data_IF_338986503343
#
_entry.id   IF_338986503343
#
_cell.length_a   1.000
_cell.length_b   1.000
_cell.length_c   1.000
_cell.angle_alpha   90.00
_cell.angle_beta   90.00
_cell.angle_gamma   90.00
#
_symmetry.space_group_name_H-M   'P 1'
#
loop_
_entity.id
_entity.type
_entity.pdbx_description
1 polymer ?
#
# COMPACT_ATOMS: atom_id res chain seq x y z
N UNK A 1 -3.77 -21.88 -2.86
CA UNK A 1 -4.62 -21.31 -1.58
C UNK A 1 -6.16 -21.38 -2.27
N UNK A 2 -7.21 -21.50 -1.14
CA UNK A 2 -8.71 -21.17 -1.74
C UNK A 2 -8.96 -19.81 -1.65
N UNK A 3 -10.65 -19.96 -2.11
CA UNK A 3 -10.56 -18.74 -1.81
C UNK A 3 -11.13 -18.22 -0.26
N UNK A 4 -11.63 -19.48 -0.01
CA UNK A 4 -12.31 -19.01 1.59
C UNK A 4 -11.25 -18.47 2.14
N UNK A 5 -9.83 -19.30 2.23
CA UNK A 5 -8.50 -19.17 3.15
C UNK A 5 -8.27 -17.60 2.62
N UNK A 6 -8.09 -17.15 1.46
CA UNK A 6 -8.02 -15.69 0.96
C UNK A 6 -8.80 -14.90 1.97
N UNK A 7 -9.76 -15.07 1.75
CA UNK A 7 -11.03 -13.85 2.29
C UNK A 7 -10.84 -14.20 3.70
N UNK A 8 -10.71 -14.95 4.92
CA UNK A 8 -10.35 -15.54 6.07
C UNK A 8 -9.06 -14.34 6.82
N UNK A 9 -8.06 -14.22 5.41
CA UNK A 9 -6.40 -13.85 5.95
C UNK A 9 -7.10 -12.15 5.17
N UNK A 10 -7.49 -11.83 4.57
CA UNK A 10 -8.07 -10.55 3.80
C UNK A 10 -8.97 -10.02 5.46
N UNK A 11 -9.70 -10.38 6.04
CA UNK A 11 -10.75 -10.52 7.55
C UNK A 11 -9.96 -10.12 8.15
N UNK A 12 -8.79 -10.73 8.47
CA UNK A 12 -7.15 -10.54 9.83
C UNK A 12 -6.97 -9.03 9.32
N UNK A 13 -6.46 -8.95 8.14
CA UNK A 13 -5.47 -7.59 8.27
C UNK A 13 -6.87 -6.73 8.18
N UNK A 14 -8.22 -6.72 8.05
CA UNK A 14 -8.76 -5.46 8.22
C UNK A 14 -9.18 -5.16 9.75
N UNK A 15 -9.40 -6.21 10.38
CA UNK A 15 -10.41 -6.22 11.66
C UNK A 15 -9.41 -6.92 12.83
N UNK A 16 -8.14 -7.07 12.18
CA UNK A 16 -7.24 -7.94 13.66
C UNK A 16 -6.87 -7.35 14.48
N UNK A 17 -7.10 -7.52 15.80
CA UNK A 17 -6.59 -6.85 16.43
C UNK A 17 -5.15 -6.54 17.01
N UNK A 18 -4.66 -7.76 17.15
CA UNK A 18 -3.50 -7.86 17.38
C UNK A 18 -2.44 -7.61 15.63
N UNK A 19 -1.39 -6.50 15.71
CA UNK A 19 -0.40 -6.52 14.80
C UNK A 19 0.25 -7.98 14.23
N UNK A 20 0.58 -8.52 15.21
CA UNK A 20 1.80 -9.58 14.86
C UNK A 20 0.48 -11.21 13.87
N UNK A 21 -0.65 -11.14 14.03
CA UNK A 21 -2.23 -11.56 13.39
C UNK A 21 -1.97 -11.21 12.07
N UNK A 22 -2.15 -9.29 11.87
CA UNK A 22 -2.08 -8.96 10.46
C UNK A 22 -0.94 -9.26 9.62
N UNK A 23 0.39 -9.23 10.23
CA UNK A 23 1.44 -9.73 10.02
C UNK A 23 1.40 -10.86 8.98
N UNK A 24 1.24 -11.85 10.00
CA UNK A 24 1.28 -13.21 9.85
C UNK A 24 0.41 -13.08 8.72
N UNK A 25 -0.94 -12.75 8.95
CA UNK A 25 -1.52 -13.15 7.44
C UNK A 25 -1.24 -12.49 6.27
N UNK A 26 -0.52 -11.37 6.43
CA UNK A 26 0.45 -10.67 5.15
C UNK A 26 1.29 -11.47 4.68
N UNK A 27 2.22 -12.35 5.12
CA UNK A 27 3.53 -13.28 4.53
C UNK A 27 2.65 -14.41 4.12
N UNK A 28 1.22 -14.85 4.62
CA UNK A 28 0.93 -16.08 4.01
C UNK A 28 0.21 -15.64 2.47
N UNK A 29 -0.24 -14.52 2.67
CA UNK A 29 -0.91 -14.04 1.23
C UNK A 29 0.41 -13.72 0.11
N UNK A 30 1.69 -13.42 1.04
CA UNK A 30 2.42 -13.00 -0.09
C UNK A 30 3.14 -14.19 -0.36
N UNK A 31 3.16 -15.25 0.16
CA UNK A 31 3.63 -16.61 0.02
C UNK A 31 3.01 -17.51 -1.06
N UNK A 32 1.48 -16.96 -0.67
CA UNK A 32 0.57 -18.16 -1.28
C UNK A 32 -0.43 -17.80 -2.47
N UNK A 33 -0.27 -16.31 -2.63
CA UNK A 33 -1.51 -15.83 -3.44
C UNK A 33 -0.41 -14.93 -4.50
N UNK A 34 0.74 -15.30 -4.96
CA UNK A 34 1.38 -14.32 -6.07
C UNK A 34 0.57 -14.67 -7.34
N UNK A 35 0.50 -14.07 -7.74
CA UNK A 35 -0.32 -13.71 -9.22
C UNK A 35 -1.88 -14.32 -8.96
N UNK A 36 -2.52 -14.01 -7.90
CA UNK A 36 -3.59 -14.96 -7.44
C UNK A 36 -4.81 -13.88 -7.52
N UNK A 37 -5.98 -13.98 -9.12
CA UNK A 37 -6.30 -12.89 -9.21
C UNK A 37 -7.79 -12.46 -7.98
N UNK A 38 -8.38 -13.89 -7.33
CA UNK A 38 -8.79 -13.65 -6.40
C UNK A 38 -8.43 -13.00 -5.21
N UNK A 39 -7.57 -13.01 -4.75
CA UNK A 39 -6.27 -12.33 -3.49
C UNK A 39 -6.24 -10.73 -4.12
N UNK A 40 -6.10 -10.23 -5.29
CA UNK A 40 -5.78 -9.25 -6.00
C UNK A 40 -6.74 -8.16 -5.29
N UNK A 41 -8.18 -9.21 -6.48
CA UNK A 41 -9.31 -8.82 -5.90
C UNK A 41 -9.73 -8.05 -4.76
N UNK A 42 -9.38 -9.30 -3.48
CA UNK A 42 -9.88 -8.76 -2.24
C UNK A 42 -9.26 -7.97 -1.74
N UNK A 43 -8.01 -7.84 -2.30
CA UNK A 43 -6.61 -6.43 -1.67
C UNK A 43 -7.20 -5.34 -2.08
N UNK A 44 -7.57 -5.18 -3.68
CA UNK A 44 -7.74 -3.98 -3.92
C UNK A 44 -9.27 -3.26 -3.24
N UNK A 45 -9.82 -4.43 -2.83
CA UNK A 45 -11.37 -3.74 -2.24
C UNK A 45 -11.14 -3.49 -1.01
N UNK A 46 -9.66 -4.05 0.05
CA UNK A 46 -9.41 -3.74 0.76
C UNK A 46 -8.36 -2.10 0.95
N UNK A 47 -7.99 -1.88 -0.39
CA UNK A 47 -7.13 -0.66 -0.66
C UNK A 47 -8.19 0.63 -0.61
N UNK A 48 -9.22 -0.15 -0.93
CA UNK A 48 -10.30 1.32 -1.28
C UNK A 48 -11.11 1.11 -0.55
N UNK A 49 -11.01 0.42 0.69
CA UNK A 49 -12.12 1.06 1.83
C UNK A 49 -12.24 2.06 2.27
N UNK A 50 -13.52 2.88 1.79
CA UNK A 50 -13.04 4.14 2.74
C UNK A 50 -13.37 4.29 4.38
N UNK A 51 -14.24 3.18 4.89
CA UNK A 51 -14.42 2.97 6.26
C UNK A 51 -13.33 2.34 6.74
N UNK A 52 -12.11 1.68 6.17
CA UNK A 52 -11.25 0.88 6.91
C UNK A 52 -10.37 2.11 6.58
N UNK A 53 -9.09 1.13 8.03
CA UNK A 53 -8.08 2.28 8.87
C UNK A 53 -7.22 2.13 7.89
N UNK A 54 -6.27 3.44 7.93
CA UNK A 54 -4.48 3.42 7.19
C UNK A 54 -4.33 2.45 7.26
N UNK A 55 -3.48 2.23 8.14
CA UNK A 55 -2.99 0.77 8.43
C UNK A 55 -3.53 -0.23 7.59
N UNK A 56 -4.89 -0.59 7.23
CA UNK A 56 -4.91 -1.75 6.47
C UNK A 56 -5.16 -1.71 4.88
N UNK A 57 -5.07 -0.06 4.67
CA UNK A 57 -4.93 0.72 3.70
C UNK A 57 -3.31 0.28 2.72
N UNK A 58 -2.51 0.55 4.10
CA UNK A 58 -0.77 0.14 3.91
C UNK A 58 -0.89 -0.84 3.79
N UNK A 59 -1.11 -2.05 4.33
CA UNK A 59 -0.85 -3.68 4.41
C UNK A 59 -1.63 -4.05 2.99
N UNK A 60 -2.81 -3.55 2.50
CA UNK A 60 -3.24 -3.85 1.22
C UNK A 60 -2.07 -3.61 -0.04
N UNK A 61 -1.64 -2.83 0.27
CA UNK A 61 -0.55 -1.50 -0.93
C UNK A 61 0.67 -2.62 -0.97
N UNK A 62 0.87 -3.16 0.35
CA UNK A 62 2.00 -3.41 0.32
C UNK A 62 2.42 -4.77 -0.25
N UNK A 63 1.19 -5.69 -0.02
CA UNK A 63 0.79 -6.58 -0.38
C UNK A 63 0.26 -7.19 -1.62
N UNK A 64 -0.24 -6.39 -2.64
CA UNK A 64 -0.32 -5.81 -4.16
C UNK A 64 0.81 -5.56 -4.67
N UNK A 65 1.81 -4.81 -3.91
CA UNK A 65 3.11 -4.79 -4.16
C UNK A 65 3.78 -5.90 -4.47
N UNK A 66 3.87 -6.61 -3.66
CA UNK A 66 4.32 -7.96 -3.38
C UNK A 66 3.85 -9.47 -4.89
N UNK A 67 2.62 -9.30 -4.67
CA UNK A 67 1.76 -10.34 -5.54
C UNK A 67 1.06 -10.02 -7.04
N UNK A 68 1.10 -8.35 -6.65
CA UNK A 68 0.53 -8.03 -8.32
C UNK A 68 1.49 -7.58 -9.31
N UNK A 69 2.48 -8.57 -9.86
CA UNK A 69 3.64 -7.65 -10.41
C UNK A 69 3.29 -7.48 -11.75
N UNK A 70 2.89 -6.50 -12.48
CA UNK A 70 2.44 -6.38 -13.69
C UNK A 70 0.67 -6.42 -13.97
N UNK A 71 -0.04 -6.37 -12.74
CA UNK A 71 -1.51 -6.59 -13.05
C UNK A 71 -1.94 -5.43 -12.95
N UNK A 72 -2.35 -4.96 -14.57
CA UNK A 72 -2.92 -3.69 -14.54
C UNK A 72 -3.74 -3.34 -13.64
N UNK A 73 -4.68 -3.46 -13.21
CA UNK A 73 -6.23 -3.42 -12.19
C UNK A 73 -5.12 -2.94 -10.41
N UNK A 74 -4.30 -4.05 -10.47
CA UNK A 74 -3.40 -3.38 -8.91
C UNK A 74 -3.07 -1.90 -9.09
N UNK A 75 -2.28 -1.88 -10.38
CA UNK A 75 -1.44 -0.49 -10.36
C UNK A 75 -2.30 0.64 -10.45
N UNK A 76 -3.21 0.79 -11.49
CA UNK A 76 -4.71 1.73 -11.04
C UNK A 76 -5.20 2.11 -9.88
N UNK A 77 -5.27 0.83 -8.87
CA UNK A 77 -5.78 1.15 -7.80
C UNK A 77 -4.70 1.76 -7.24
N UNK A 78 -3.60 1.53 -7.18
CA UNK A 78 -2.37 2.02 -6.28
C UNK A 78 -2.15 3.49 -7.21
N UNK A 79 -2.48 3.60 -7.95
CA UNK A 79 -2.42 4.62 -8.36
C UNK A 79 -3.59 5.94 -7.82
N UNK A 80 -4.47 5.66 -7.57
CA UNK A 80 -5.77 6.08 -7.41
C UNK A 80 -5.53 6.05 -5.92
N UNK A 81 -5.64 5.23 -5.04
CA UNK A 81 -5.02 5.50 -3.40
C UNK A 81 -3.92 6.73 -3.43
N UNK A 82 -2.56 6.94 -4.33
CA UNK A 82 -1.94 7.77 -4.16
C UNK A 82 -2.19 9.49 -4.85
N UNK A 83 -3.60 9.42 -5.49
CA UNK A 83 -4.15 10.61 -5.89
C UNK A 83 -4.59 11.41 -4.53
N UNK A 84 -5.43 10.29 -3.94
CA UNK A 84 -6.46 10.88 -2.97
C UNK A 84 -6.02 10.65 -1.26
N UNK A 85 -4.75 9.80 -1.05
CA UNK A 85 -4.41 9.73 0.20
C UNK A 85 -4.07 11.58 0.43
N UNK A 86 -4.38 11.69 1.35
CA UNK A 86 -3.28 12.83 1.82
C UNK A 86 -2.16 12.53 3.21
N UNK A 87 -2.46 11.31 3.63
CA UNK A 87 -1.45 11.06 5.08
C UNK A 87 0.09 10.27 3.55
N UNK A 88 0.69 10.81 4.21
CA UNK A 88 2.13 11.07 3.54
C UNK A 88 2.82 9.37 4.07
N UNK A 89 2.84 8.63 5.31
CA UNK A 89 2.66 7.21 5.28
C UNK A 89 2.27 6.03 4.30
N UNK A 90 1.06 6.63 3.75
CA UNK A 90 0.30 5.38 2.48
C UNK A 90 0.85 5.93 1.80
N UNK A 91 1.05 6.95 1.30
CA UNK A 91 1.82 7.52 0.26
C UNK A 91 2.78 6.73 0.05
N UNK A 92 3.94 7.31 0.77
CA UNK A 92 5.06 6.56 0.57
C UNK A 92 5.04 4.90 0.45
N UNK A 93 4.08 4.27 1.05
CA UNK A 93 3.89 2.71 1.08
C UNK A 93 3.50 2.16 -0.43
N UNK A 94 2.57 2.93 -1.02
CA UNK A 94 1.70 2.99 -2.27
C UNK A 94 2.99 3.06 -3.32
N UNK A 95 3.62 4.25 -3.48
CA UNK A 95 4.47 4.62 -4.27
C UNK A 95 5.49 3.02 -4.31
N UNK A 96 6.01 2.37 -2.71
CA UNK A 96 6.66 1.65 -3.01
C UNK A 96 6.54 0.53 -3.13
N UNK A 97 5.47 -0.07 -3.25
CA UNK A 97 4.37 -0.78 -3.91
C UNK A 97 4.44 -0.77 -5.79
N UNK A 98 4.34 0.56 -5.96
CA UNK A 98 4.05 0.82 -7.09
C UNK A 98 5.22 0.32 -8.31
N UNK A 99 6.46 1.28 -7.02
CA UNK A 99 7.95 -0.03 -7.69
C UNK A 99 8.24 -1.12 -8.18
N UNK A 100 7.39 -2.13 -7.28
CA UNK A 100 7.29 -2.99 -6.95
C UNK A 100 6.46 -4.28 -8.43
N UNK A 101 5.38 -2.99 -8.56
CA UNK A 101 4.43 -3.99 -9.38
C UNK A 101 4.87 -3.09 -10.90
N UNK A 102 5.84 -2.34 -11.22
CA UNK A 102 5.67 -1.69 -12.52
C UNK A 102 7.34 -2.29 -13.04
N UNK A 103 7.25 -2.86 -13.84
CA UNK A 103 8.51 -3.12 -14.37
C UNK A 103 8.81 -2.39 -15.56
N UNK A 104 10.57 -1.70 -15.94
CA UNK A 104 10.72 -0.88 -17.19
C UNK A 104 10.58 0.49 -16.68
N UNK A 105 10.80 1.52 -17.53
CA UNK A 105 11.04 3.04 -17.55
C UNK A 105 9.20 3.93 -16.64
N UNK A 106 8.31 2.78 -16.57
CA UNK A 106 7.18 4.06 -16.16
C UNK A 106 7.35 3.51 -14.59
N UNK A 107 7.74 2.33 -14.12
CA UNK A 107 8.07 1.91 -12.80
C UNK A 107 9.47 2.36 -11.91
N UNK A 108 10.30 3.08 -12.67
CA UNK A 108 11.12 4.39 -12.81
C UNK A 108 10.67 5.44 -12.64
N UNK A 109 9.81 5.79 -13.47
CA UNK A 109 9.28 7.63 -12.77
C UNK A 109 8.46 7.32 -11.90
N UNK A 110 7.73 6.19 -11.44
CA UNK A 110 6.76 6.19 -9.88
C UNK A 110 8.10 6.49 -9.46
N UNK A 111 8.94 5.63 -9.17
CA UNK A 111 10.04 6.00 -8.01
C UNK A 111 10.25 7.28 -7.58
N UNK A 112 10.67 7.95 -9.03
CA UNK A 112 11.41 8.99 -9.06
C UNK A 112 10.30 9.92 -7.86
N UNK A 113 9.25 10.10 -8.91
CA UNK A 113 8.31 11.12 -8.34
C UNK A 113 7.69 11.10 -6.86
N UNK A 114 7.57 9.51 -6.32
CA UNK A 114 7.59 9.48 -4.49
C UNK A 114 8.90 9.62 -3.95
N UNK A 115 9.71 9.72 -4.71
CA UNK A 115 11.33 10.07 -4.02
C UNK A 115 11.38 11.90 -3.53
N UNK A 116 10.33 12.51 -5.29
CA UNK A 116 10.37 14.01 -4.99
C UNK A 116 9.19 14.72 -4.38
N UNK A 117 8.47 13.70 -3.82
CA UNK A 117 7.28 14.09 -2.89
C UNK A 117 7.92 13.81 -1.15
N UNK A 118 8.58 13.01 -0.98
CA UNK A 118 9.50 12.66 0.26
C UNK A 118 9.82 14.03 0.49
N UNK A 119 10.73 14.57 -0.17
CA UNK A 119 11.67 15.23 0.01
C UNK A 119 11.29 16.30 0.11
N UNK A 120 9.98 17.07 -0.52
CA UNK A 120 9.57 18.27 -0.59
C UNK A 120 8.63 18.13 0.79
N UNK A 121 7.94 16.81 1.45
CA UNK A 121 7.52 16.82 2.75
C UNK A 121 8.13 16.94 3.89
N UNK A 122 9.43 16.46 3.88
CA UNK A 122 10.12 16.20 4.90
C UNK A 122 10.79 18.27 5.01
N UNK A 123 11.03 18.65 4.04
CA UNK A 123 11.29 20.09 3.84
C UNK A 123 10.41 20.68 4.86
N UNK A 124 8.71 20.98 4.42
CA UNK A 124 7.89 21.16 5.09
C UNK A 124 7.44 21.07 6.63
N UNK A 125 7.66 19.71 6.80
CA UNK A 125 7.65 19.35 8.04
C UNK A 125 8.74 19.90 8.54
N UNK A 126 10.04 20.10 8.39
CA UNK A 126 11.43 20.63 8.89
C UNK A 126 11.05 22.25 9.51
N UNK A 127 10.43 22.79 8.46
CA UNK A 127 10.11 24.04 7.98
C UNK A 127 9.03 24.92 9.43
N UNK A 128 7.44 23.65 9.04
CA UNK A 128 6.65 23.80 10.32
C UNK A 128 7.13 24.01 11.63
N UNK A 129 8.68 22.92 12.20
CA UNK A 129 8.90 22.22 13.39
C UNK A 129 9.68 23.49 13.96
N UNK A 130 10.48 24.23 12.99
CA UNK A 130 11.21 25.49 13.24
C UNK A 130 10.46 26.72 13.66
N UNK A 131 9.66 26.85 13.35
CA UNK A 131 8.61 27.74 13.57
C UNK A 131 8.06 27.94 15.16
N UNK A 132 7.16 26.90 15.37
CA UNK A 132 6.91 26.44 16.94
C UNK A 132 8.41 26.98 17.55
N UNK A 133 9.34 26.26 17.14
CA UNK A 133 10.22 26.30 18.14
C UNK A 133 10.92 27.74 18.62
N UNK A 134 10.55 28.76 17.53
CA UNK A 134 10.73 29.92 17.69
C UNK A 134 9.69 30.90 18.48
N UNK A 135 9.00 30.27 18.63
CA UNK A 135 7.78 31.13 19.16
C UNK A 135 7.79 31.26 20.75
#
# INVERSE_FOLDING_TARGET
>A
MNDKQIEKLIEVLRSGEDEDDRRQAADRLIKMARGNETAIAALIRLLLDESGSEDSRRQAATILGEIANGHQTAIASLLELLDVSRDWDTSRVVADSLAKTIKGRKGKLVAIASLSLQTYWMEEKNYRKGLYDLS
#
